data_IF_290624105440
#
_entry.id   IF_290624105440
#
_cell.length_a   1.000
_cell.length_b   1.000
_cell.length_c   1.000
_cell.angle_alpha   90.00
_cell.angle_beta   90.00
_cell.angle_gamma   90.00
#
_symmetry.space_group_name_H-M   'P 1'
#
loop_
_entity.id
_entity.type
_entity.pdbx_description
1 polymer ?
#
# COMPACT_ATOMS: atom_id res chain seq x y z
N UNK A 1 2.68 1.18 -28.06
CA UNK A 1 3.69 1.51 -27.11
C UNK A 1 4.72 2.58 -28.06
N UNK A 2 4.35 2.71 -29.31
CA UNK A 2 5.72 3.35 -29.75
C UNK A 2 5.05 4.93 -29.18
N UNK A 3 4.27 5.67 -29.75
CA UNK A 3 4.03 7.34 -29.24
C UNK A 3 3.90 7.44 -27.76
N UNK A 4 3.17 6.43 -26.72
CA UNK A 4 2.82 6.65 -25.43
C UNK A 4 4.33 6.44 -24.81
N UNK A 5 5.61 5.52 -25.54
CA UNK A 5 6.65 5.71 -24.60
C UNK A 5 7.60 6.98 -24.64
N UNK A 6 7.39 8.04 -25.64
CA UNK A 6 7.78 9.13 -26.54
C UNK A 6 7.54 10.10 -24.91
N UNK A 7 6.23 10.26 -24.89
CA UNK A 7 5.81 10.87 -23.96
C UNK A 7 6.06 10.42 -22.33
N UNK A 8 6.09 9.32 -22.21
CA UNK A 8 6.75 8.90 -20.90
C UNK A 8 8.32 8.81 -20.66
N UNK A 9 8.79 9.10 -21.70
CA UNK A 9 10.79 9.60 -21.66
C UNK A 9 10.67 10.98 -21.49
N UNK A 10 9.92 11.82 -22.11
CA UNK A 10 10.19 13.26 -21.96
C UNK A 10 9.84 13.37 -20.56
N UNK A 11 8.65 12.93 -20.48
CA UNK A 11 7.99 13.56 -18.63
C UNK A 11 8.94 12.60 -17.49
N UNK A 12 9.55 11.47 -17.69
CA UNK A 12 10.58 11.33 -16.95
C UNK A 12 11.63 11.64 -16.54
N UNK A 13 12.48 12.38 -17.89
CA UNK A 13 13.42 13.61 -18.43
C UNK A 13 13.06 14.83 -17.32
N UNK A 14 12.13 15.50 -17.11
CA UNK A 14 11.42 16.33 -16.50
C UNK A 14 11.97 16.09 -15.02
N UNK A 15 11.27 14.83 -14.70
CA UNK A 15 11.79 14.23 -13.10
C UNK A 15 13.42 14.22 -12.84
N UNK A 16 14.39 14.04 -14.09
CA UNK A 16 15.57 13.34 -14.04
C UNK A 16 15.78 14.75 -13.94
N UNK A 17 15.64 16.01 -14.45
CA UNK A 17 15.92 17.00 -13.82
C UNK A 17 16.11 17.72 -12.80
N UNK A 18 15.13 16.95 -11.88
CA UNK A 18 14.68 17.72 -10.56
C UNK A 18 15.59 16.84 -9.66
N UNK A 19 15.80 15.54 -9.89
CA UNK A 19 16.87 15.03 -9.42
C UNK A 19 18.27 15.24 -9.22
N UNK A 20 18.62 15.62 -10.60
CA UNK A 20 20.04 16.33 -11.21
C UNK A 20 20.15 17.54 -9.87
N UNK A 21 19.48 17.97 -9.15
CA UNK A 21 19.41 19.11 -7.90
C UNK A 21 19.33 18.31 -6.68
N UNK A 22 20.51 19.25 -5.93
CA UNK A 22 20.91 18.61 -4.62
C UNK A 22 19.26 18.82 -3.35
N UNK A 23 18.71 17.36 -3.01
CA UNK A 23 18.24 18.11 -2.40
C UNK A 23 18.34 19.11 -1.33
N UNK A 24 19.16 19.44 -0.21
CA UNK A 24 19.33 20.49 0.37
C UNK A 24 19.09 21.87 -0.20
N UNK A 25 19.59 22.34 -1.45
CA UNK A 25 18.91 23.46 -2.12
C UNK A 25 17.53 23.67 -2.22
N UNK A 26 16.65 22.45 -2.16
CA UNK A 26 15.28 22.54 -1.99
C UNK A 26 14.99 23.09 -0.98
N UNK A 27 15.20 22.40 0.00
CA UNK A 27 15.17 22.53 1.47
C UNK A 27 15.31 23.50 2.38
N UNK A 28 16.75 24.19 1.62
CA UNK A 28 17.27 25.93 1.76
C UNK A 28 16.41 26.95 0.98
N UNK A 29 15.56 26.67 0.02
CA UNK A 29 14.98 27.32 -0.37
C UNK A 29 16.11 28.48 -1.49
N UNK A 30 17.17 27.48 -1.97
CA UNK A 30 18.09 28.06 -2.58
C UNK A 30 17.91 27.28 -4.60
N UNK A 31 16.56 26.66 -4.42
CA UNK A 31 16.11 26.06 -5.79
C UNK A 31 15.04 26.20 -5.51
N UNK A 32 13.97 26.33 -6.22
CA UNK A 32 12.78 26.10 -6.30
C UNK A 32 12.40 24.84 -7.03
N UNK A 33 11.07 24.20 -5.92
CA UNK A 33 11.24 22.63 -6.39
C UNK A 33 10.01 22.69 -7.46
N UNK A 34 10.21 22.33 -9.00
CA UNK A 34 8.66 22.81 -9.73
C UNK A 34 8.85 21.63 -10.69
N UNK A 35 7.23 21.08 -9.94
CA UNK A 35 6.98 20.02 -11.05
C UNK A 35 6.66 20.27 -12.06
N UNK A 36 6.43 19.08 -12.92
CA UNK A 36 5.69 19.89 -14.49
C UNK A 36 4.05 19.08 -14.15
N UNK A 37 3.13 20.16 -14.47
CA UNK A 37 1.74 19.80 -14.60
C UNK A 37 1.44 18.35 -15.56
N UNK A 38 0.75 17.43 -14.83
CA UNK A 38 0.90 16.17 -15.61
C UNK A 38 -0.67 16.23 -15.94
N UNK A 39 -1.26 15.97 -17.21
CA UNK A 39 -2.76 16.11 -17.41
C UNK A 39 -2.80 14.59 -17.36
N UNK A 40 -4.60 15.05 -17.11
CA UNK A 40 -5.27 13.46 -16.58
C UNK A 40 -4.65 12.36 -17.28
N UNK A 41 -5.37 12.87 -18.50
CA UNK A 41 -4.92 11.73 -19.99
C UNK A 41 -3.57 10.62 -19.71
N UNK A 42 -2.67 11.98 -19.49
CA UNK A 42 -1.26 10.96 -19.45
C UNK A 42 -1.22 10.11 -18.30
N UNK A 43 -1.60 10.39 -17.20
CA UNK A 43 -1.91 9.20 -15.80
C UNK A 43 -3.08 7.81 -16.25
N UNK A 44 -3.60 8.65 -16.85
CA UNK A 44 -4.95 7.62 -17.49
C UNK A 44 -4.17 6.14 -18.06
N UNK A 45 -3.88 6.94 -19.50
CA UNK A 45 -2.70 6.22 -20.27
C UNK A 45 -1.23 5.29 -19.09
N UNK A 46 -0.96 5.59 -18.38
CA UNK A 46 0.20 5.51 -17.60
C UNK A 46 -0.24 4.00 -17.07
N UNK A 47 -1.38 4.41 -15.86
CA UNK A 47 -1.67 3.38 -15.46
C UNK A 47 -2.41 1.89 -16.18
N UNK A 48 -2.97 2.48 -17.24
CA UNK A 48 -3.64 1.65 -18.00
C UNK A 48 -2.10 0.25 -18.42
N UNK A 49 -1.01 1.31 -18.70
CA UNK A 49 -0.10 0.76 -19.16
C UNK A 49 0.64 -0.47 -18.37
N UNK A 50 1.24 0.54 -17.09
CA UNK A 50 1.71 -0.39 -15.74
C UNK A 50 0.50 -1.64 -15.45
N UNK A 51 -0.59 -1.11 -15.21
CA UNK A 51 -1.52 -2.28 -15.13
C UNK A 51 -1.25 -3.49 -16.25
N UNK A 52 -1.06 -3.56 -17.52
CA UNK A 52 -0.74 -4.92 -18.33
C UNK A 52 0.81 -5.28 -18.03
N UNK A 53 1.71 -4.29 -17.84
CA UNK A 53 3.01 -5.16 -16.93
C UNK A 53 2.67 -6.08 -15.94
N UNK A 54 2.24 -5.07 -15.03
CA UNK A 54 1.94 -6.02 -13.59
C UNK A 54 0.49 -7.01 -13.57
N UNK A 55 -0.01 -7.39 -14.70
CA UNK A 55 -0.72 -7.94 -14.56
C UNK A 55 -0.39 -9.46 -15.33
N UNK A 56 0.99 -9.08 -16.45
CA UNK A 56 2.12 -10.42 -16.80
C UNK A 56 2.68 -11.22 -16.12
N UNK A 57 2.81 -9.92 -14.55
CA UNK A 57 4.15 -10.60 -13.98
C UNK A 57 3.54 -11.61 -12.56
N UNK A 58 4.02 -12.19 -12.16
CA UNK A 58 3.40 -13.26 -11.25
C UNK A 58 3.15 -12.38 -9.95
N UNK A 59 2.40 -12.95 -9.26
CA UNK A 59 1.91 -12.41 -7.83
C UNK A 59 3.13 -12.48 -6.58
N UNK A 60 3.91 -13.50 -7.03
CA UNK A 60 5.46 -13.77 -6.66
C UNK A 60 6.34 -13.68 -7.65
N UNK A 61 6.89 -12.60 -7.17
CA UNK A 61 7.89 -12.20 -8.58
C UNK A 61 9.43 -13.06 -8.18
N UNK A 62 9.63 -13.90 -8.84
CA UNK A 62 10.72 -14.62 -8.93
C UNK A 62 12.44 -13.44 -9.39
N UNK A 63 12.75 -13.15 -8.92
CA UNK A 63 14.01 -12.37 -9.05
C UNK A 63 15.61 -12.90 -8.95
N UNK A 64 16.22 -12.14 -9.93
CA UNK A 64 17.75 -12.48 -9.54
C UNK A 64 18.34 -11.77 -8.59
N UNK A 65 19.35 -11.76 -8.09
CA UNK A 65 20.90 -11.25 -6.75
C UNK A 65 20.71 -9.26 -8.35
N UNK A 66 21.34 -8.64 -7.35
CA UNK A 66 21.68 -7.13 -7.77
C UNK A 66 20.57 -6.11 -7.56
N UNK A 67 20.10 -5.30 -6.42
CA UNK A 67 18.43 -5.14 -5.92
C UNK A 67 18.74 -4.02 -4.87
N UNK A 68 18.88 -2.64 -5.26
CA UNK A 68 17.98 -1.55 -3.88
C UNK A 68 17.06 -1.85 -3.60
N UNK A 69 16.50 -2.22 -2.62
CA UNK A 69 15.36 -2.35 -2.04
C UNK A 69 14.94 -1.23 -0.92
N UNK A 70 13.79 -0.53 -1.17
CA UNK A 70 13.25 0.70 -0.83
C UNK A 70 11.97 0.30 -0.29
N UNK A 71 11.87 0.70 0.72
CA UNK A 71 10.92 0.11 1.81
C UNK A 71 9.60 1.50 1.42
N UNK A 72 8.64 1.78 2.42
CA UNK A 72 8.09 2.80 2.74
C UNK A 72 8.10 4.18 2.44
N UNK A 73 7.58 4.78 1.09
CA UNK A 73 7.79 6.26 0.51
C UNK A 73 6.84 7.04 0.97
N UNK A 74 5.19 6.70 1.22
CA UNK A 74 4.26 7.71 1.57
C UNK A 74 4.23 8.98 1.15
N UNK A 75 4.62 9.36 -0.23
CA UNK A 75 4.54 10.57 -0.88
C UNK A 75 6.00 11.35 -0.04
N UNK A 76 6.89 10.81 0.31
CA UNK A 76 8.14 11.38 0.76
C UNK A 76 9.59 11.90 -0.59
N UNK A 77 9.02 12.63 -1.69
CA UNK A 77 9.39 12.43 -2.74
C UNK A 77 10.65 12.95 -2.80
N UNK A 78 11.54 13.61 -1.95
CA UNK A 78 13.05 14.02 -1.76
C UNK A 78 13.56 12.97 -1.64
N UNK A 79 13.07 12.12 -1.04
CA UNK A 79 14.28 11.26 -0.39
C UNK A 79 14.31 9.82 -1.38
N UNK A 80 13.35 9.69 -1.90
CA UNK A 80 13.11 9.32 -3.72
C UNK A 80 14.48 9.83 -4.33
N UNK A 81 14.00 10.84 -4.37
CA UNK A 81 15.29 11.99 -5.19
C UNK A 81 16.79 11.72 -4.63
N UNK A 82 17.01 11.37 -3.68
CA UNK A 82 18.36 11.30 -2.69
C UNK A 82 18.56 9.92 -3.39
N UNK A 83 17.82 9.18 -3.24
CA UNK A 83 18.52 7.54 -3.50
C UNK A 83 18.67 7.66 -5.36
N UNK A 84 17.60 8.35 -6.00
CA UNK A 84 17.77 8.14 -7.52
C UNK A 84 18.95 9.02 -7.77
N UNK A 85 19.30 9.66 -7.23
CA UNK A 85 20.25 11.10 -7.17
C UNK A 85 21.44 10.21 -7.39
N UNK A 86 21.91 9.26 -5.57
CA UNK A 86 23.42 8.35 -5.53
C UNK A 86 23.49 7.51 -6.16
N UNK A 87 22.48 6.61 -6.51
CA UNK A 87 22.95 5.21 -7.20
C UNK A 87 22.40 4.98 -8.07
N UNK A 88 21.87 6.29 -8.97
CA UNK A 88 21.54 6.36 -10.69
C UNK A 88 20.41 5.91 -10.90
N UNK A 89 19.83 5.61 -12.24
CA UNK A 89 18.89 5.04 -12.92
C UNK A 89 18.55 4.03 -13.36
N UNK A 90 17.99 3.12 -13.61
CA UNK A 90 17.37 2.22 -14.71
C UNK A 90 17.85 2.80 -15.80
N UNK A 91 18.51 1.25 -16.76
CA UNK A 91 18.80 0.23 -16.33
C UNK A 91 19.82 -0.52 -15.82
N UNK A 92 20.90 0.67 -15.08
CA UNK A 92 21.66 0.49 -14.81
C UNK A 92 21.83 0.30 -13.05
N UNK A 93 21.05 -0.20 -12.43
CA UNK A 93 20.75 -0.30 -11.41
C UNK A 93 19.25 -0.61 -11.20
N UNK A 94 18.96 -1.61 -10.71
CA UNK A 94 17.69 -2.58 -9.95
C UNK A 94 17.06 -1.82 -9.19
N UNK A 95 15.95 -1.63 -9.10
CA UNK A 95 15.02 -1.23 -7.64
C UNK A 95 14.00 -2.44 -7.41
N UNK A 96 13.62 -2.74 -6.34
CA UNK A 96 12.64 -3.09 -5.78
C UNK A 96 11.72 -2.24 -4.47
N UNK A 97 10.79 -2.01 -4.66
CA UNK A 97 9.66 -0.92 -3.97
C UNK A 97 8.80 -1.91 -3.21
N UNK A 98 8.81 -1.77 -1.44
CA UNK A 98 8.34 -2.71 -0.85
C UNK A 98 6.45 -2.37 -0.53
N UNK A 99 6.41 -1.49 -1.30
CA UNK A 99 4.60 -0.60 -1.06
C UNK A 99 4.58 0.13 -0.26
N UNK A 100 3.72 1.16 0.03
CA UNK A 100 3.10 2.05 0.67
C UNK A 100 4.38 3.38 0.24
N UNK A 101 3.78 3.94 -1.04
CA UNK A 101 4.58 4.81 -2.07
C UNK A 101 3.57 5.74 -1.60
N UNK A 102 2.11 5.94 -1.30
CA UNK A 102 1.21 6.79 -1.84
C UNK A 102 0.66 6.95 0.24
N UNK A 103 -0.41 8.34 0.26
CA UNK A 103 -0.41 8.41 1.45
C UNK A 103 0.22 9.43 2.64
N UNK A 104 -0.48 9.83 3.32
CA UNK A 104 0.49 10.79 4.78
C UNK A 104 1.32 11.93 4.46
N UNK A 105 2.68 11.46 3.57
CA UNK A 105 3.25 12.78 2.91
C UNK A 105 2.43 13.65 1.58
N UNK A 106 3.33 14.56 1.23
CA UNK A 106 2.95 16.20 0.53
C UNK A 106 2.80 15.67 -0.94
N UNK A 107 3.46 14.60 -1.13
CA UNK A 107 3.69 14.52 -2.41
C UNK A 107 3.30 13.29 -3.36
N UNK A 108 2.23 12.23 -2.78
CA UNK A 108 2.08 10.99 -3.19
C UNK A 108 1.76 10.97 -4.67
N UNK A 109 1.29 11.61 -5.83
CA UNK A 109 1.11 11.90 -7.37
C UNK A 109 2.33 11.95 -7.63
N UNK A 110 3.08 12.85 -7.29
CA UNK A 110 3.99 12.72 -8.19
C UNK A 110 5.38 11.75 -7.63
N UNK A 111 5.17 10.89 -6.79
CA UNK A 111 6.13 9.90 -6.27
C UNK A 111 5.23 8.47 -6.73
N UNK A 112 4.40 8.45 -6.95
CA UNK A 112 3.85 7.00 -7.85
C UNK A 112 3.77 7.09 -9.26
N UNK A 113 3.51 8.21 -9.89
CA UNK A 113 4.24 8.82 -11.23
C UNK A 113 5.35 8.43 -11.47
N UNK A 114 6.00 8.75 -10.80
CA UNK A 114 7.82 8.78 -11.12
C UNK A 114 8.17 6.94 -11.34
N UNK A 115 7.25 6.35 -10.30
CA UNK A 115 7.75 4.88 -9.97
C UNK A 115 7.21 4.03 -11.03
N UNK A 116 5.66 4.65 -11.57
CA UNK A 116 5.03 4.01 -12.59
C UNK A 116 6.08 3.95 -13.96
N UNK A 117 6.51 5.34 -14.22
CA UNK A 117 7.63 5.57 -15.47
C UNK A 117 8.50 4.71 -15.66
N UNK A 118 8.82 4.77 -14.40
CA UNK A 118 9.97 3.84 -14.16
C UNK A 118 9.84 2.56 -14.56
N UNK A 119 9.04 1.74 -14.08
CA UNK A 119 8.38 0.54 -14.14
C UNK A 119 7.88 0.09 -15.59
N UNK A 120 6.83 1.03 -16.21
CA UNK A 120 7.12 1.42 -17.96
C UNK A 120 7.79 1.44 -18.77
N UNK A 121 9.05 2.44 -18.49
CA UNK A 121 10.12 2.58 -18.83
C UNK A 121 11.15 1.54 -18.99
N UNK A 122 11.37 0.84 -17.70
CA UNK A 122 12.53 -0.15 -17.47
C UNK A 122 12.06 -1.68 -16.83
N UNK A 123 10.83 -1.91 -17.27
CA UNK A 123 9.85 -3.54 -16.36
C UNK A 123 10.75 -4.51 -16.33
N UNK A 124 11.94 -4.62 -16.53
CA UNK A 124 12.79 -6.00 -16.18
C UNK A 124 14.25 -5.25 -14.97
N UNK A 125 13.90 -4.19 -14.71
CA UNK A 125 15.04 -3.70 -13.70
C UNK A 125 14.16 -2.89 -13.09
N UNK A 126 12.94 -2.41 -12.64
CA UNK A 126 11.62 -1.57 -11.48
C UNK A 126 11.12 -2.75 -11.09
N UNK A 127 10.99 -3.17 -10.03
CA UNK A 127 9.89 -3.85 -9.47
C UNK A 127 9.25 -3.14 -8.12
N UNK A 128 7.62 -3.58 -8.05
CA UNK A 128 6.78 -3.13 -6.93
C UNK A 128 6.19 -4.24 -6.59
N UNK A 129 6.18 -4.42 -4.99
CA UNK A 129 5.37 -5.15 -4.29
C UNK A 129 4.30 -4.43 -3.98
N UNK A 130 3.14 -4.83 -3.27
CA UNK A 130 2.12 -4.29 -2.91
C UNK A 130 1.80 -4.00 -1.34
N UNK A 131 1.69 -2.41 -0.62
CA UNK A 131 1.46 -2.33 0.53
C UNK A 131 0.28 -2.07 0.86
N UNK A 132 0.18 -1.96 1.89
CA UNK A 132 -1.67 -1.70 2.30
C UNK A 132 -1.66 -0.67 2.39
N UNK A 133 -1.43 0.65 1.73
CA UNK A 133 -2.02 1.96 1.16
C UNK A 133 -2.69 2.11 0.16
N UNK A 134 -1.59 1.21 -0.74
CA UNK A 134 -2.43 1.00 -2.24
C UNK A 134 -3.98 0.07 -1.93
N UNK A 135 -4.77 0.29 -1.35
CA UNK A 135 -5.83 -0.01 -1.25
C UNK A 135 -7.13 1.30 -1.16
N UNK A 136 -8.24 0.74 -1.88
CA UNK A 136 -9.63 1.99 -1.56
C UNK A 136 -9.30 2.03 -0.03
N UNK A 137 -9.76 1.41 1.06
CA UNK A 137 -9.96 1.57 2.30
C UNK A 137 -8.93 2.93 2.48
N UNK A 138 -7.48 2.34 2.30
CA UNK A 138 -6.49 3.22 3.23
C UNK A 138 -6.36 4.50 2.76
N UNK A 139 -6.40 4.36 1.29
CA UNK A 139 -6.25 6.37 0.90
C UNK A 139 -7.13 6.58 0.89
N UNK A 140 -8.42 6.40 1.03
CA UNK A 140 -9.73 7.52 1.61
C UNK A 140 -9.35 8.47 2.91
N UNK A 141 -8.77 7.46 3.76
CA UNK A 141 -8.65 7.73 5.02
C UNK A 141 -7.25 8.27 5.38
N UNK A 142 -6.61 8.08 4.20
CA UNK A 142 -5.11 8.16 4.70
C UNK A 142 -4.19 9.38 3.69
N UNK A 143 -5.35 10.07 2.89
CA UNK A 143 -4.55 11.37 1.90
C UNK A 143 -4.73 11.10 0.43
N UNK A 144 -4.59 10.33 0.11
CA UNK A 144 -4.14 10.12 -1.35
C UNK A 144 -5.71 10.49 -2.35
N UNK A 145 -6.29 9.90 -1.79
CA UNK A 145 -7.97 10.35 -2.44
C UNK A 145 -8.15 11.33 -2.47
N UNK A 146 -7.74 12.69 -0.93
CA UNK A 146 -8.02 13.83 -1.49
C UNK A 146 -6.68 14.83 -2.24
N UNK A 147 -5.69 14.02 -2.06
CA UNK A 147 -4.74 14.82 -3.09
C UNK A 147 -5.23 14.77 -4.31
N UNK A 148 -5.23 14.06 -5.18
CA UNK A 148 -6.32 13.24 -6.19
C UNK A 148 -7.16 14.33 -7.19
N UNK A 149 -8.37 14.32 -5.81
CA UNK A 149 -8.96 15.62 -6.04
C UNK A 149 -8.54 16.97 -6.07
N UNK A 150 -7.69 17.19 -5.27
CA UNK A 150 -6.98 18.63 -5.25
C UNK A 150 -6.17 19.19 -6.32
N UNK A 151 -5.65 17.71 -6.88
CA UNK A 151 -4.69 18.26 -7.97
C UNK A 151 -5.53 18.22 -9.11
N UNK A 152 -6.43 16.98 -9.78
CA UNK A 152 -7.10 16.83 -10.72
C UNK A 152 -8.86 17.67 -10.91
N UNK A 153 -8.77 17.56 -9.46
CA UNK A 153 -10.49 18.56 -10.20
C UNK A 153 -11.58 17.39 -10.14
N UNK A 154 -11.33 16.13 -10.04
CA UNK A 154 -12.01 15.11 -11.00
C UNK A 154 -11.72 13.36 -9.92
N UNK A 155 -12.60 12.64 -9.62
CA UNK A 155 -12.75 11.54 -9.22
C UNK A 155 -11.91 10.42 -10.09
N UNK A 156 -11.81 10.33 -11.11
CA UNK A 156 -12.01 9.41 -12.30
C UNK A 156 -10.36 8.60 -11.82
N UNK A 157 -9.52 9.78 -12.02
CA UNK A 157 -8.31 9.75 -12.16
C UNK A 157 -7.80 8.50 -10.74
N UNK A 158 -8.83 8.85 -9.58
CA UNK A 158 -8.59 7.53 -8.36
C UNK A 158 -9.19 6.25 -8.92
N UNK A 159 -9.67 6.43 -9.78
CA UNK A 159 -9.98 4.87 -10.58
C UNK A 159 -9.08 4.18 -11.32
N UNK A 160 -8.64 4.94 -11.92
CA UNK A 160 -7.26 4.16 -12.96
C UNK A 160 -5.98 4.05 -11.71
N UNK A 161 -5.66 4.80 -10.50
CA UNK A 161 -4.83 4.14 -9.63
C UNK A 161 -5.52 2.94 -8.91
N UNK A 162 -6.60 2.85 -8.65
CA UNK A 162 -7.59 1.45 -8.13
C UNK A 162 -6.83 0.97 -8.87
N UNK A 163 -7.57 0.45 -10.58
CA UNK A 163 -7.13 -0.53 -11.60
C UNK A 163 -5.79 -1.19 -11.40
N UNK A 164 -4.50 0.40 -11.52
CA UNK A 164 -3.17 -0.64 -11.58
C UNK A 164 -2.80 -0.89 -10.22
N UNK A 165 -3.28 -0.53 -9.27
CA UNK A 165 -2.94 -1.42 -7.70
C UNK A 165 -3.02 -2.47 -7.57
N UNK A 166 -4.72 -2.93 -8.23
CA UNK A 166 -5.49 -4.13 -7.60
C UNK A 166 -4.92 -5.55 -8.74
N UNK A 167 -4.00 -4.83 -9.55
CA UNK A 167 -2.48 -5.56 -10.16
C UNK A 167 -1.53 -5.89 -9.56
N UNK A 168 -1.01 -5.26 -8.77
CA UNK A 168 0.11 -4.91 -8.47
C UNK A 168 1.33 -6.10 -7.68
N UNK A 169 1.62 -7.38 -7.82
CA UNK A 169 2.29 -8.19 -7.20
C UNK A 169 2.52 -8.05 -5.39
N UNK A 170 2.21 -9.30 -5.04
CA UNK A 170 2.37 -9.06 -3.28
C UNK A 170 3.56 -8.99 -2.66
N UNK A 171 4.55 -10.01 -3.65
CA UNK A 171 5.92 -10.56 -3.03
C UNK A 171 6.71 -10.53 -3.90
N UNK A 172 8.02 -10.94 -3.52
CA UNK A 172 9.24 -11.12 -4.08
C UNK A 172 10.00 -11.94 -3.52
N UNK A 173 10.09 -13.13 -4.11
CA UNK A 173 11.49 -13.97 -3.85
C UNK A 173 12.73 -13.94 -4.53
N UNK A 174 13.76 -13.38 -3.87
CA UNK A 174 15.07 -12.53 -4.60
C UNK A 174 16.04 -14.33 -4.30
N UNK A 175 16.52 -14.45 -5.87
CA UNK A 175 17.79 -15.76 -5.81
C UNK A 175 17.01 -17.22 -4.66
N UNK A 176 15.92 -17.23 -4.88
CA UNK A 176 15.18 -18.22 -4.23
C UNK A 176 15.25 -18.30 -2.79
N UNK A 177 15.76 -17.44 -1.77
CA UNK A 177 16.85 -17.12 -0.84
C UNK A 177 16.42 -16.15 0.04
N UNK A 178 15.51 -14.75 -0.38
CA UNK A 178 15.26 -13.77 0.55
C UNK A 178 13.99 -13.09 -0.19
N UNK A 179 12.54 -13.79 0.88
CA UNK A 179 11.53 -13.18 0.90
C UNK A 179 11.09 -11.59 1.17
N UNK A 180 10.33 -11.30 -0.22
CA UNK A 180 9.63 -9.63 0.58
C UNK A 180 8.77 -9.42 0.33
N UNK A 181 7.95 -9.13 1.42
CA UNK A 181 6.73 -8.76 1.86
C UNK A 181 6.44 -6.79 2.22
N UNK A 182 5.38 -6.60 2.46
CA UNK A 182 5.44 -5.46 3.29
C UNK A 182 4.74 -5.88 4.56
N UNK A 183 4.20 -6.48 4.65
CA UNK A 183 3.93 -6.60 6.00
C UNK A 183 4.77 -7.68 6.47
N UNK A 184 4.32 -9.26 6.96
CA UNK A 184 5.26 -10.15 7.17
C UNK A 184 4.30 -11.84 7.31
N UNK A 185 4.70 -12.41 8.21
CA UNK A 185 3.86 -13.81 8.12
C UNK A 185 3.31 -13.77 9.29
N UNK A 186 2.04 -15.07 8.83
CA UNK A 186 0.74 -15.41 9.14
C UNK A 186 0.58 -17.11 9.71
N UNK A 187 -0.58 -17.28 10.60
CA UNK A 187 -0.52 -18.84 10.86
C UNK A 187 -0.88 -19.67 9.49
N UNK A 188 -1.32 -19.21 9.01
CA UNK A 188 -1.85 -19.67 7.20
C UNK A 188 -0.92 -19.52 6.41
N UNK A 189 0.24 -18.80 6.41
CA UNK A 189 1.22 -18.69 5.24
C UNK A 189 2.64 -19.83 5.53
N UNK A 190 1.65 -20.65 5.61
CA UNK A 190 3.27 -21.57 6.08
C UNK A 190 4.46 -22.24 4.85
N UNK A 191 3.64 -21.67 4.01
CA UNK A 191 5.09 -21.90 2.59
C UNK A 191 4.78 -20.92 1.62
N UNK A 192 5.50 -20.39 1.00
CA UNK A 192 6.10 -19.09 0.27
C UNK A 192 4.65 -19.56 -1.29
N UNK A 193 4.51 -20.43 -1.51
CA UNK A 193 4.01 -20.76 -2.78
C UNK A 193 2.36 -20.65 -2.27
N UNK A 194 1.96 -20.05 -0.71
CA UNK A 194 0.53 -19.52 -0.62
C UNK A 194 0.14 -18.41 -1.76
N UNK A 195 1.26 -17.41 -1.51
CA UNK A 195 1.19 -16.23 -2.13
C UNK A 195 0.58 -16.33 -3.62
N UNK A 196 1.60 -17.07 -4.19
CA UNK A 196 1.56 -17.02 -5.87
C UNK A 196 0.05 -17.64 -5.85
N UNK A 197 -0.63 -18.56 -5.23
CA UNK A 197 -2.49 -18.94 -5.62
C UNK A 197 -3.12 -17.68 -5.21
N UNK A 198 -2.80 -16.53 -4.89
CA UNK A 198 -3.69 -15.36 -5.01
C UNK A 198 -3.84 -14.84 -6.15
N UNK A 199 -5.26 -14.65 -6.49
CA UNK A 199 -5.61 -13.96 -8.07
C UNK A 199 -5.59 -12.63 -7.82
N UNK A 200 -5.63 -11.95 -9.34
CA UNK A 200 -5.56 -10.61 -9.23
C UNK A 200 -6.97 -10.80 -9.88
N UNK A 201 -7.40 -9.30 -10.07
CA UNK A 201 -7.42 -8.23 -9.66
C UNK A 201 -7.90 -8.63 -8.16
N UNK A 202 -6.89 -7.43 -7.08
CA UNK A 202 -7.28 -7.50 -5.67
C UNK A 202 -7.94 -6.32 -5.28
N UNK A 203 -9.33 -6.50 -4.34
CA UNK A 203 -10.02 -5.06 -4.23
C UNK A 203 -9.50 -5.20 -2.91
N UNK A 204 -9.76 -5.84 -1.96
CA UNK A 204 -9.65 -5.87 -0.32
C UNK A 204 -8.93 -7.16 0.46
N UNK A 205 -7.93 -6.56 1.38
CA UNK A 205 -6.55 -7.32 2.11
C UNK A 205 -7.22 -8.12 3.26
N UNK A 206 -8.80 -8.67 2.87
CA UNK A 206 -9.44 -9.72 3.86
C UNK A 206 -8.84 -11.28 3.77
N UNK A 207 -8.42 -11.67 5.14
CA UNK A 207 -8.01 -13.01 5.11
C UNK A 207 -6.37 -13.56 5.01
N UNK A 208 -6.10 -14.35 4.96
CA UNK A 208 -4.80 -14.88 5.32
C UNK A 208 -4.41 -15.97 3.74
N UNK A 209 -3.14 -15.82 2.94
CA UNK A 209 -1.98 -15.13 3.67
C UNK A 209 -2.22 -13.87 2.79
N UNK A 210 -3.13 -12.97 2.25
CA UNK A 210 -2.92 -11.79 2.14
C UNK A 210 -2.96 -10.37 3.38
N UNK A 211 -3.81 -10.56 4.40
CA UNK A 211 -3.72 -9.89 5.58
C UNK A 211 -2.26 -9.48 6.00
N UNK A 212 -2.08 -10.76 6.40
CA UNK A 212 -0.59 -11.39 6.59
C UNK A 212 0.87 -10.17 5.86
N UNK A 213 0.89 -11.15 4.60
CA UNK A 213 1.62 -10.34 3.46
C UNK A 213 1.55 -8.63 3.27
N UNK A 214 0.55 -8.20 4.20
CA UNK A 214 0.26 -6.82 4.31
C UNK A 214 0.45 -6.08 5.49
N UNK A 215 -0.45 -6.64 6.63
CA UNK A 215 -0.21 -6.19 8.05
C UNK A 215 0.49 -6.71 9.43
N UNK A 216 1.29 -7.48 8.82
CA UNK A 216 1.98 -8.32 10.36
C UNK A 216 3.34 -7.71 10.56
N UNK A 217 3.60 -7.60 11.56
CA UNK A 217 4.70 -7.21 12.35
C UNK A 217 5.85 -8.01 13.20
N UNK A 218 6.90 -8.23 12.93
CA UNK A 218 8.25 -8.82 14.18
C UNK A 218 7.52 -8.27 15.20
N UNK A 219 7.78 -9.68 16.60
CA UNK A 219 7.81 -9.06 17.85
C UNK A 219 9.20 -9.64 18.64
N UNK A 220 9.93 -8.85 19.04
CA UNK A 220 11.24 -9.46 19.80
C UNK A 220 10.49 -10.07 21.19
N UNK A 221 11.06 -10.90 21.95
CA UNK A 221 10.99 -11.55 23.28
C UNK A 221 9.77 -12.11 22.88
N UNK A 222 9.06 -12.45 22.17
CA UNK A 222 7.81 -13.32 22.17
C UNK A 222 7.74 -14.66 20.75
N UNK A 223 7.24 -15.49 21.37
CA UNK A 223 7.08 -16.86 20.58
C UNK A 223 5.59 -17.11 20.08
N UNK A 224 5.33 -17.78 18.58
CA UNK A 224 4.15 -17.80 17.90
C UNK A 224 3.62 -16.42 17.40
N UNK A 225 2.37 -16.60 17.06
CA UNK A 225 1.61 -15.76 16.62
C UNK A 225 0.71 -14.83 17.40
N UNK A 226 -0.25 -13.43 17.58
CA UNK A 226 -0.85 -12.73 18.18
C UNK A 226 -1.52 -11.93 17.64
N UNK A 227 -2.66 -12.01 17.32
CA UNK A 227 -3.38 -11.25 16.43
C UNK A 227 -3.03 -9.53 16.66
N UNK A 228 -2.84 -8.66 15.70
CA UNK A 228 -2.34 -7.22 16.05
C UNK A 228 -3.22 -6.13 16.06
N UNK A 229 -3.04 -5.35 16.94
CA UNK A 229 -3.46 -3.95 17.46
C UNK A 229 -3.76 -3.17 16.53
N UNK A 230 -3.52 -3.68 15.25
CA UNK A 230 -3.91 -2.52 13.80
C UNK A 230 -5.00 -3.31 13.47
N UNK A 231 -5.71 -4.20 13.99
CA UNK A 231 -7.34 -4.48 13.28
C UNK A 231 -7.33 -5.55 12.30
N UNK A 232 -5.84 -5.24 11.58
CA UNK A 232 -5.56 -6.26 10.26
C UNK A 232 -4.32 -7.27 10.55
N UNK A 233 -3.67 -8.40 10.40
CA UNK A 233 -2.41 -8.83 10.64
C UNK A 233 -2.11 -9.60 11.77
N UNK A 234 -0.86 -9.75 11.81
CA UNK A 234 -0.58 -10.79 13.24
C UNK A 234 0.52 -9.77 13.50
N UNK A 235 1.15 -9.97 14.77
CA UNK A 235 2.40 -9.81 15.38
C UNK A 235 3.00 -11.71 15.11
N UNK A 236 4.18 -11.87 15.38
CA UNK A 236 5.11 -12.84 14.55
C UNK A 236 6.27 -12.98 15.64
N UNK A 237 6.73 -14.15 16.22
CA UNK A 237 7.81 -14.04 16.92
C UNK A 237 9.00 -15.11 16.08
N UNK A 238 10.34 -15.36 16.96
CA UNK A 238 11.32 -15.79 16.67
C UNK A 238 11.61 -16.82 15.89
N UNK A 239 10.47 -17.95 16.73
CA UNK A 239 10.12 -19.41 16.63
C UNK A 239 9.43 -19.69 15.01
N UNK A 240 8.23 -19.32 15.16
CA UNK A 240 7.74 -19.04 13.89
C UNK A 240 7.85 -18.76 12.56
N UNK A 241 9.01 -17.26 12.74
CA UNK A 241 9.75 -17.07 11.42
C UNK A 241 11.23 -17.92 11.48
N UNK A 242 12.03 -18.54 12.35
CA UNK A 242 12.56 -19.51 11.75
C UNK A 242 12.00 -20.51 11.38
N UNK A 243 10.97 -21.42 11.86
CA UNK A 243 10.64 -22.50 11.08
C UNK A 243 9.85 -22.19 9.73
N UNK A 244 9.17 -20.82 9.20
CA UNK A 244 8.85 -20.39 8.07
C UNK A 244 9.98 -20.41 6.88
N UNK A 245 11.05 -19.89 7.93
CA UNK A 245 12.29 -19.80 6.67
C UNK A 245 13.31 -21.35 6.20
N UNK A 246 13.13 -22.12 7.41
CA UNK A 246 13.82 -23.12 7.35
C UNK A 246 13.00 -24.18 6.38
N UNK A 247 11.60 -24.21 6.61
CA UNK A 247 10.74 -24.78 5.50
C UNK A 247 10.45 -24.60 4.39
N UNK A 248 10.69 -23.51 4.07
CA UNK A 248 10.65 -22.36 2.63
C UNK A 248 12.36 -22.67 2.23
N UNK A 249 13.65 -22.91 3.35
CA UNK A 249 14.84 -22.64 2.55
C UNK A 249 15.46 -21.80 2.39
N UNK A 250 15.05 -20.54 3.09
CA UNK A 250 14.97 -19.21 2.65
C UNK A 250 15.90 -18.95 3.93
N UNK A 251 16.82 -17.82 3.85
CA UNK A 251 17.76 -17.14 4.70
C UNK A 251 17.24 -16.41 5.18
N UNK A 252 16.22 -15.34 5.23
CA UNK A 252 16.33 -13.70 5.15
C UNK A 252 15.00 -13.56 5.11
N UNK A 253 13.76 -12.96 5.76
CA UNK A 253 12.85 -12.14 5.25
C UNK A 253 13.21 -10.34 5.63
N UNK A 254 12.65 -9.61 4.35
CA UNK A 254 12.58 -8.67 4.20
C UNK A 254 11.55 -8.02 3.81
N UNK A 255 11.23 -6.82 4.46
CA UNK A 255 10.24 -6.22 4.88
C UNK A 255 9.89 -4.58 5.41
N UNK A 256 8.38 -3.96 5.43
CA UNK A 256 8.46 -2.56 5.19
C UNK A 256 7.91 -2.10 6.29
N UNK A 257 6.30 -1.53 6.07
CA UNK A 257 5.11 -0.87 7.04
C UNK A 257 5.66 -0.47 8.41
N UNK A 258 6.46 -0.53 8.87
CA UNK A 258 7.49 -0.10 10.20
C UNK A 258 8.02 1.26 9.92
N UNK A 259 7.43 2.60 10.76
CA UNK A 259 8.46 3.16 10.80
C UNK A 259 9.88 3.14 12.12
N UNK A 260 10.85 2.92 11.11
CA UNK A 260 11.99 2.52 12.62
C UNK A 260 12.89 3.29 12.33
N UNK A 261 13.58 4.27 13.27
CA UNK A 261 13.77 5.04 13.87
C UNK A 261 15.50 5.14 12.97
N UNK A 262 16.15 4.43 12.45
CA UNK A 262 17.24 4.52 11.62
C UNK A 262 16.96 4.22 10.13
N UNK A 263 15.67 4.12 9.92
CA UNK A 263 15.57 3.61 8.78
C UNK A 263 15.72 1.69 8.36
N UNK A 264 16.61 1.37 8.49
CA UNK A 264 16.45 0.10 8.91
C UNK A 264 16.21 -0.60 10.24
N UNK A 265 15.96 -1.94 10.32
CA UNK A 265 16.17 -2.50 11.92
C UNK A 265 16.50 -3.74 11.37
N UNK A 266 17.10 -4.33 12.27
CA UNK A 266 16.83 -5.93 12.35
C UNK A 266 16.66 -6.85 13.20
N UNK A 267 15.32 -7.95 13.21
CA UNK A 267 15.32 -7.95 14.43
C UNK A 267 15.44 -10.01 14.24
N UNK A 268 14.81 -10.63 15.40
CA UNK A 268 14.65 -12.00 15.32
C UNK A 268 15.84 -12.93 14.79
N UNK A 269 16.93 -12.60 15.56
CA UNK A 269 18.42 -12.80 15.53
C UNK A 269 18.36 -12.52 13.82
N UNK A 270 18.60 -11.22 13.39
CA UNK A 270 18.68 -10.70 11.95
C UNK A 270 18.07 -11.84 10.75
N UNK A 271 16.89 -12.48 11.07
CA UNK A 271 16.32 -13.16 10.43
C UNK A 271 14.79 -12.28 9.73
N UNK A 272 14.47 -10.73 10.34
CA UNK A 272 13.99 -10.42 9.56
C UNK A 272 14.10 -8.82 9.40
N UNK A 273 14.55 -7.93 8.26
CA UNK A 273 14.72 -6.86 8.33
C UNK A 273 13.66 -5.91 7.77
N UNK A 274 13.34 -5.11 8.73
CA UNK A 274 12.38 -3.86 8.28
C UNK A 274 13.28 -2.60 7.67
N UNK A 275 12.48 -2.36 6.69
CA UNK A 275 13.43 -1.09 5.53
C UNK A 275 12.44 0.06 5.14
N UNK A 276 12.71 0.80 5.70
CA UNK A 276 11.65 2.32 5.69
C UNK A 276 12.20 3.94 5.37
N UNK A 277 11.57 4.10 4.23
CA UNK A 277 12.51 5.17 3.34
C UNK A 277 12.33 6.56 3.21
N UNK A 278 11.30 6.88 3.76
CA UNK A 278 10.68 8.11 4.17
C UNK A 278 11.63 8.64 5.63
N UNK A 279 11.75 9.70 5.34
CA UNK A 279 12.69 10.18 6.84
C UNK A 279 11.40 11.43 6.81
N UNK A 280 11.78 11.38 8.47
CA UNK A 280 10.89 12.70 8.99
C UNK A 280 9.36 11.92 9.20
N UNK A 281 9.29 10.82 9.11
CA UNK A 281 8.30 10.91 8.42
C UNK A 281 6.74 11.43 9.40
N UNK A 282 5.78 11.57 8.36
CA UNK A 282 4.77 12.86 8.76
C UNK A 282 5.14 14.06 9.13
N UNK A 283 6.40 14.45 8.75
CA UNK A 283 6.56 15.70 9.99
C UNK A 283 6.42 15.73 11.36
N UNK A 284 6.30 14.46 12.06
CA UNK A 284 6.83 14.74 13.40
C UNK A 284 7.28 12.95 13.91
N UNK A 285 7.62 12.13 13.14
CA UNK A 285 8.95 10.73 13.51
C UNK A 285 10.44 11.50 12.85
N UNK A 286 11.13 11.62 14.11
CA UNK A 286 12.69 12.15 13.67
C UNK A 286 13.32 11.09 13.41
N UNK A 287 12.94 10.34 12.31
CA UNK A 287 13.42 8.98 11.88
C UNK A 287 14.18 9.10 10.61
N UNK A 288 15.19 8.46 10.16
CA UNK A 288 16.16 8.27 9.29
C UNK A 288 15.13 7.67 8.16
N UNK A 289 15.74 8.10 7.04
CA UNK A 289 15.46 6.86 5.96
C UNK A 289 16.35 5.24 5.74
N UNK A 290 15.87 4.62 5.33
CA UNK A 290 17.14 3.11 5.09
C UNK A 290 16.48 2.64 3.41
N UNK A 291 17.67 2.11 3.23
CA UNK A 291 17.28 1.28 2.05
C UNK A 291 18.31 0.15 2.21
N UNK A 292 17.83 -0.94 1.49
CA UNK A 292 18.68 -2.59 1.40
C UNK A 292 19.01 -2.39 0.15
N UNK A 293 21.11 -3.04 0.56
CA UNK A 293 21.55 -3.11 -0.94
C UNK A 293 21.98 -4.79 -0.83
N UNK A 294 21.30 -5.18 -1.88
CA UNK A 294 22.29 -6.42 -2.40
C UNK A 294 22.82 -6.55 -4.21
N UNK A 295 24.14 -7.07 -3.92
CA UNK A 295 25.14 -6.65 -4.96
C UNK A 295 25.36 -8.40 -5.50
N UNK A 296 25.84 -8.47 -6.86
CA UNK A 296 25.99 -8.98 -7.67
C UNK A 296 27.37 -10.84 -6.72
N UNK A 297 28.14 -9.83 -6.40
CA UNK A 297 28.80 -10.49 -5.41
C UNK A 297 28.22 -11.13 -4.16
N UNK A 298 26.71 -10.89 -4.05
CA UNK A 298 26.11 -11.43 -2.39
C UNK A 298 26.12 -10.53 -1.54
N UNK A 299 26.93 -8.97 -1.70
CA UNK A 299 26.94 -8.64 -0.34
C UNK A 299 26.09 -7.93 -0.07
N UNK A 300 25.22 -7.77 1.43
CA UNK A 300 24.37 -7.46 1.68
C UNK A 300 24.83 -6.07 2.77
N UNK A 301 24.19 -4.68 2.08
CA UNK A 301 24.59 -3.45 2.62
C UNK A 301 22.99 -2.49 2.97
N UNK A 302 23.02 -2.01 4.73
CA UNK A 302 22.16 -1.31 5.00
C UNK A 302 22.61 0.22 4.80
N UNK A 303 22.39 1.09 4.33
CA UNK A 303 22.42 2.16 3.65
C UNK A 303 21.23 3.13 4.94
N UNK A 304 21.68 4.10 5.41
CA UNK A 304 20.78 4.97 6.11
C UNK A 304 21.16 6.52 5.81
N UNK A 305 20.13 7.47 5.69
CA UNK A 305 20.27 8.50 5.08
C UNK A 305 19.63 9.65 6.63
N UNK A 306 20.34 10.51 7.02
CA UNK A 306 19.80 11.75 7.66
C UNK A 306 18.32 11.95 7.59
N UNK A 307 17.48 12.39 8.60
CA UNK A 307 16.38 13.29 7.85
C UNK A 307 16.12 14.31 7.73
N UNK A 308 15.38 14.45 6.08
CA UNK A 308 15.48 15.94 5.71
C UNK A 308 14.72 16.86 6.50
N UNK A 309 14.28 17.82 6.17
CA UNK A 309 13.45 18.66 6.89
C UNK A 309 12.19 18.73 5.80
N UNK A 310 10.95 18.35 6.86
CA UNK A 310 9.61 18.36 6.37
C UNK A 310 9.28 19.30 5.43
N UNK A 311 9.13 18.80 3.94
CA UNK A 311 9.03 19.88 2.71
C UNK A 311 7.35 20.05 2.29
N UNK A 312 6.96 20.87 2.35
CA UNK A 312 5.62 21.04 2.55
C UNK A 312 5.32 21.26 0.67
N UNK A 313 3.95 20.72 0.13
CA UNK A 313 3.37 20.46 -1.23
C UNK A 313 3.43 22.50 -1.77
N UNK A 314 2.81 23.24 -0.68
CA UNK A 314 2.91 24.29 -0.83
C UNK A 314 4.02 25.52 -1.03
N UNK A 315 5.20 24.84 -0.73
CA UNK A 315 6.58 25.34 -1.36
C UNK A 315 6.55 24.82 -2.71
N UNK A 316 6.29 24.07 -3.20
CA UNK A 316 6.64 23.47 -4.60
C UNK A 316 5.50 24.63 -5.29
N UNK A 317 6.03 24.70 -6.95
CA UNK A 317 5.42 25.26 -7.66
C UNK A 317 5.03 24.05 -8.64
N UNK A 318 4.32 24.59 -9.73
CA UNK A 318 3.79 23.87 -10.86
C UNK A 318 3.75 24.36 -12.30
N UNK A 319 4.61 23.45 -13.10
CA UNK A 319 4.16 24.30 -14.51
C UNK A 319 3.93 23.28 -15.16
N UNK A 320 2.65 24.10 -16.06
CA UNK A 320 2.21 24.08 -17.48
C UNK A 320 3.06 24.02 -18.49
N UNK A 321 3.26 22.59 -19.11
CA UNK A 321 4.03 22.30 -20.37
C UNK A 321 3.34 21.51 -21.72
N UNK A 322 4.27 21.58 -23.09
CA UNK A 322 3.12 20.91 -23.59
C UNK A 322 3.71 19.08 -23.74
N UNK A 323 2.83 18.37 -22.71
CA UNK A 323 2.53 17.57 -22.78
C UNK A 323 1.44 16.98 -23.13
N UNK A 324 0.40 17.80 -22.86
CA UNK A 324 -1.01 17.36 -23.70
C UNK A 324 -0.95 17.11 -25.39
N UNK A 325 -0.54 18.08 -26.25
CA UNK A 325 0.12 17.61 -27.20
C UNK A 325 0.78 15.94 -27.78
N UNK A 326 1.08 15.65 -27.18
CA UNK A 326 2.10 14.43 -27.14
C UNK A 326 1.39 13.10 -27.48
N UNK A 327 -0.09 13.00 -26.93
CA UNK A 327 -0.87 11.87 -26.85
C UNK A 327 -1.31 11.69 -28.53
N UNK A 328 -1.75 10.89 -29.11
CA UNK A 328 -2.68 11.06 -30.10
C UNK A 328 -3.58 10.88 -30.21
N UNK A 329 -4.62 11.96 -30.13
CA UNK A 329 -5.68 12.46 -30.66
C UNK A 329 -6.59 11.34 -31.08
N UNK A 330 -7.26 9.97 -30.33
CA UNK A 330 -8.15 9.48 -30.84
C UNK A 330 -9.14 10.08 -31.37
N UNK A 331 -8.96 10.37 -32.36
CA UNK A 331 -10.35 10.81 -33.28
C UNK A 331 -11.04 9.63 -33.54
N UNK A 332 -12.59 10.01 -32.87
CA UNK A 332 -13.56 8.53 -33.14
C UNK A 332 -14.16 8.91 -34.61
N UNK A 333 -13.02 8.33 -35.54
CA UNK A 333 -13.48 8.09 -36.98
C UNK A 333 -13.92 6.68 -37.21
N UNK A 334 -13.66 5.89 -36.38
CA UNK A 334 -14.33 4.29 -36.92
C UNK A 334 -15.05 3.45 -36.20
N UNK A 335 -16.00 4.40 -35.27
CA UNK A 335 -16.65 3.58 -34.56
C UNK A 335 -18.35 3.63 -35.39
N UNK A 336 -18.11 4.10 -36.78
CA UNK A 336 -19.48 3.84 -37.76
C UNK A 336 -18.84 2.89 -38.74
N UNK A 337 -17.71 2.17 -38.87
CA UNK A 337 -17.80 1.46 -40.16
C UNK A 337 -18.13 -0.39 -39.49
N UNK A 338 -18.30 -0.48 -38.61
CA UNK A 338 -18.99 -2.10 -37.91
C UNK A 338 -20.35 -1.93 -38.07
N UNK A 339 -20.92 -0.89 -37.95
CA UNK A 339 -22.59 -0.84 -37.91
C UNK A 339 -23.39 -1.23 -39.31
N UNK A 340 -22.56 -0.98 -40.62
CA UNK A 340 -23.44 -1.87 -41.51
C UNK A 340 -22.88 -3.69 -41.72
N UNK A 341 -21.93 -4.06 -41.21
CA UNK A 341 -21.69 -5.67 -41.51
C UNK A 341 -21.91 -6.49 -40.64
N UNK A 342 -23.33 -5.81 -39.74
CA UNK A 342 -23.63 -6.80 -38.78
C UNK A 342 -25.18 -6.65 -39.32
N UNK A 343 -25.17 -6.38 -40.56
CA UNK A 343 -27.01 -6.44 -40.63
C UNK A 343 -27.27 -7.26 -41.99
N UNK A 344 -26.34 -7.49 -42.86
CA UNK A 344 -26.31 -8.44 -43.94
C UNK A 344 -26.15 -10.49 -43.48
N UNK A 345 -25.58 -10.69 -42.49
CA UNK A 345 -25.25 -11.73 -42.15
C UNK A 345 -26.41 -12.42 -41.07
N UNK A 346 -28.04 -11.82 -41.21
CA UNK A 346 -29.01 -12.27 -40.36
C UNK A 346 -30.07 -12.46 -41.52
N UNK A 347 -30.23 -12.68 -42.99
CA UNK A 347 -30.70 -13.39 -43.02
C UNK A 347 -30.46 -14.79 -43.60
N UNK A 348 -29.22 -15.14 -43.45
CA UNK A 348 -29.24 -16.52 -44.23
C UNK A 348 -29.06 -17.68 -42.52
N UNK A 349 -30.18 -18.13 -42.63
CA UNK A 349 -30.50 -19.30 -42.00
C UNK A 349 -32.10 -19.49 -41.58
N UNK A 350 -32.87 -19.42 -42.57
CA UNK A 350 -34.16 -20.08 -42.59
C UNK A 350 -34.69 -21.34 -43.82
N UNK A 351 -33.67 -22.57 -43.23
CA UNK A 351 -34.70 -23.80 -43.40
C UNK A 351 -33.78 -25.00 -42.70
N UNK A 352 -34.90 -26.02 -42.68
CA UNK A 352 -34.19 -27.20 -42.11
C UNK A 352 -33.95 -27.32 -40.65
N UNK A 353 -34.93 -27.65 -39.52
CA UNK A 353 -34.94 -28.45 -38.76
C UNK A 353 -36.35 -29.12 -38.70
N UNK A 354 -36.65 -30.20 -38.06
CA UNK A 354 -38.02 -31.08 -38.18
C UNK A 354 -38.05 -31.77 -36.96
N UNK A 355 -38.88 -31.53 -35.81
CA UNK A 355 -39.58 -32.43 -35.17
C UNK A 355 -38.63 -33.37 -33.95
N UNK A 356 -38.53 -33.29 -33.09
CA UNK A 356 -39.24 -34.24 -32.14
C UNK A 356 -39.28 -34.12 -30.87
N UNK A 357 -40.92 -34.17 -30.04
CA UNK A 357 -40.99 -34.13 -28.61
C UNK A 357 -39.68 -33.91 -27.55
N UNK A 358 -40.32 -33.76 -26.15
CA UNK A 358 -41.35 -33.64 -25.10
C UNK A 358 -40.97 -32.99 -23.59
N UNK A 359 -42.19 -32.11 -23.03
CA UNK A 359 -43.05 -32.11 -22.70
C UNK A 359 -43.10 -30.44 -22.14
N UNK A 360 -44.02 -29.32 -21.76
CA UNK A 360 -44.58 -28.49 -21.24
C UNK A 360 -45.19 -28.71 -20.17
N UNK A 361 -45.68 -27.53 -18.66
CA UNK A 361 -47.04 -27.27 -18.17
C UNK A 361 -46.10 -26.36 -17.22
N UNK A 362 -46.36 -25.08 -17.11
CA UNK A 362 -47.12 -23.97 -17.24
C UNK A 362 -48.01 -23.08 -15.95
N UNK A 363 -47.69 -22.37 -16.10
CA UNK A 363 -48.19 -21.63 -15.15
C UNK A 363 -48.96 -20.34 -15.30
N UNK A 364 -49.92 -20.43 -15.54
CA UNK A 364 -51.62 -18.69 -15.68
C UNK A 364 -52.12 -18.97 -14.40
N UNK A 365 -52.24 -17.91 -13.80
CA UNK A 365 -52.97 -16.23 -14.75
C UNK A 365 -53.27 -15.48 -13.23
N UNK A 366 -52.32 -14.13 -12.91
CA UNK A 366 -53.22 -12.95 -13.70
C UNK A 366 -54.13 -12.53 -12.91
N UNK A 367 -54.62 -11.33 -12.97
CA UNK A 367 -55.26 -10.25 -12.51
C UNK A 367 -55.74 -10.03 -11.28
N UNK A 368 -56.59 -8.91 -10.27
CA UNK A 368 -56.23 -7.53 -10.62
C UNK A 368 -56.36 -6.69 -9.53
N UNK A 369 -55.86 -4.93 -10.11
CA UNK A 369 -56.75 -3.82 -9.22
C UNK A 369 -56.73 -3.56 -7.96
N UNK A 370 -56.69 -2.47 -7.58
CA UNK A 370 -57.55 -1.86 -6.67
C UNK A 370 -57.28 -0.85 -5.57
N UNK A 371 -56.85 0.66 -5.67
CA UNK A 371 -55.97 1.30 -4.73
C UNK A 371 -56.71 2.01 -4.13
N UNK A 372 -55.76 2.58 -3.22
CA UNK A 372 -56.19 3.91 -1.65
C UNK A 372 -56.72 3.62 -0.56
N UNK A 373 -56.33 3.65 0.69
CA UNK A 373 -56.01 4.86 1.90
C UNK A 373 -57.21 5.69 2.05
N UNK A 374 -57.29 6.38 2.93
CA UNK A 374 -56.67 6.02 4.81
C UNK A 374 -57.26 5.35 6.25
N UNK A 375 -57.03 5.33 6.97
CA UNK A 375 -57.20 5.93 8.04
C UNK A 375 -58.21 5.30 9.38
N UNK A 376 -57.85 5.66 11.01
CA UNK A 376 -58.43 5.35 12.38
C UNK A 376 -59.32 3.96 12.58
N UNK A 377 -59.28 3.42 13.59
CA UNK A 377 -58.53 3.55 14.93
C UNK A 377 -59.62 3.69 15.98
N UNK A 378 -59.43 2.76 16.34
CA UNK A 378 -60.38 2.29 18.13
C UNK A 378 -60.17 1.29 18.81
N UNK A 379 -60.33 1.64 20.12
CA UNK A 379 -60.52 0.68 20.90
C UNK A 379 -61.92 -0.27 21.39
N UNK A 380 -61.39 -1.51 21.73
CA UNK A 380 -61.69 -2.24 22.75
C UNK A 380 -62.24 -3.54 23.13
N UNK A 381 -61.18 -4.45 24.00
CA UNK A 381 -62.19 -5.57 24.89
C UNK A 381 -63.05 -6.61 24.12
N UNK A 382 -62.93 -7.60 25.09
CA UNK A 382 -63.72 -8.57 25.67
C UNK A 382 -63.15 -9.56 26.78
N UNK A 383 -63.77 -9.73 27.15
CA UNK A 383 -62.96 -11.15 28.57
C UNK A 383 -63.61 -11.81 28.49
N UNK A 384 -63.58 -13.28 28.31
CA UNK A 384 -64.08 -14.66 29.05
C UNK A 384 -63.37 -15.51 28.94
N UNK A 385 -62.95 -16.69 30.13
CA UNK A 385 -63.66 -16.87 31.62
C UNK A 385 -63.15 -18.01 32.33
N UNK A 386 -62.94 -17.76 33.66
CA UNK A 386 -62.54 -19.01 34.25
C UNK A 386 -62.58 -21.05 33.83
N UNK A 387 -61.75 -20.88 35.16
CA UNK A 387 -61.72 -22.51 35.44
C UNK A 387 -60.50 -22.99 36.85
N UNK A 388 -60.94 -22.84 37.89
CA UNK A 388 -60.63 -24.24 39.11
C UNK A 388 -59.83 -24.20 39.77
N UNK A 389 -58.92 -24.94 41.02
CA UNK A 389 -58.55 -24.46 41.67
C UNK A 389 -57.88 -25.86 42.70
N UNK A 390 -56.90 -26.28 43.17
CA UNK A 390 -56.33 -27.47 44.48
C UNK A 390 -56.22 -28.47 44.19
N UNK A 391 -55.27 -28.86 45.10
CA UNK A 391 -54.12 -28.29 45.99
C UNK A 391 -53.09 -29.27 45.77
N UNK A 392 -51.87 -29.74 46.62
CA UNK A 392 -51.45 -28.76 47.98
C UNK A 392 -50.28 -29.37 48.89
N UNK A 393 -50.19 -29.92 49.84
CA UNK A 393 -48.70 -29.99 50.99
C UNK A 393 -48.70 -31.53 51.52
N UNK A 394 -47.56 -31.74 52.24
CA UNK A 394 -46.30 -31.18 53.15
C UNK A 394 -45.22 -31.87 53.37
N UNK A 395 -44.12 -31.00 53.35
CA UNK A 395 -43.08 -30.80 54.78
C UNK A 395 -41.58 -30.33 54.40
N UNK A 396 -41.48 -29.50 55.74
CA UNK A 396 -39.71 -29.68 55.56
C UNK A 396 -38.18 -29.76 55.31
N UNK A 397 -37.33 -29.16 55.13
CA UNK A 397 -37.03 -27.98 56.16
C UNK A 397 -35.53 -27.77 55.80
N UNK A 398 -35.06 -26.06 56.17
CA UNK A 398 -33.66 -25.71 56.39
C UNK A 398 -33.38 -25.86 55.00
N UNK A 399 -31.91 -24.69 54.82
CA UNK A 399 -31.71 -23.69 55.13
C UNK A 399 -30.90 -22.68 54.45
N UNK A 400 -30.64 -21.51 54.55
CA UNK A 400 -29.81 -20.13 54.34
C UNK A 400 -28.09 -20.57 53.04
N UNK A 401 -27.95 -19.85 52.15
CA UNK A 401 -28.77 -19.02 50.94
C UNK A 401 -27.66 -17.94 50.92
N UNK A 402 -27.35 -17.86 49.31
CA UNK A 402 -26.98 -16.40 48.63
C UNK A 402 -27.53 -16.07 47.59
N UNK A 403 -27.85 -14.52 47.14
CA UNK A 403 -28.11 -14.10 46.25
C UNK A 403 -27.63 -13.98 44.80
N UNK A 404 -28.86 -14.68 44.14
CA UNK A 404 -28.68 -14.22 42.77
C UNK A 404 -30.07 -13.89 41.79
N UNK A 405 -29.41 -12.74 41.32
CA UNK A 405 -30.73 -12.16 40.42
C UNK A 405 -30.71 -12.65 38.66
N UNK A 406 -31.17 -12.81 37.95
CA UNK A 406 -31.06 -13.29 36.52
C UNK A 406 -31.11 -12.34 35.56
N UNK A 407 -30.52 -12.18 34.05
CA UNK A 407 -30.74 -11.31 33.30
C UNK A 407 -31.47 -10.99 32.52
N UNK A 408 -31.16 -10.05 31.53
CA UNK A 408 -31.50 -9.15 30.38
C UNK A 408 -30.69 -9.32 29.46
N UNK A 409 -31.40 -9.51 28.41
CA UNK A 409 -31.20 -9.11 27.04
C UNK A 409 -30.80 -8.50 26.31
N UNK A 410 -29.72 -8.84 25.66
CA UNK A 410 -29.16 -7.90 24.32
C UNK A 410 -30.08 -7.74 23.40
N UNK A 411 -29.58 -6.52 23.28
CA UNK A 411 -30.00 -5.52 21.60
C UNK A 411 -28.81 -4.98 21.02
N UNK A 412 -28.83 -5.41 19.74
CA UNK A 412 -27.98 -4.84 18.32
C UNK A 412 -27.45 -3.53 18.25
N UNK A 413 -26.28 -3.20 18.64
CA UNK A 413 -25.48 -1.81 17.61
C UNK A 413 -24.74 -2.03 16.88
N UNK A 414 -24.81 -0.74 15.99
CA UNK A 414 -23.52 -1.11 15.09
C UNK A 414 -22.60 -0.51 15.81
N UNK A 415 -21.78 -1.37 15.29
CA UNK A 415 -19.76 -0.81 15.60
C UNK A 415 -19.94 0.42 14.33
N UNK A 416 -19.53 1.57 15.08
CA UNK A 416 -18.97 2.50 14.27
C UNK A 416 -17.03 2.34 14.38
N UNK A 417 -16.41 2.55 13.20
CA UNK A 417 -15.39 2.41 13.30
C UNK A 417 -14.34 3.62 13.99
N UNK A 418 -13.89 3.32 15.15
CA UNK A 418 -13.14 3.86 15.89
C UNK A 418 -12.45 4.83 15.17
N UNK A 419 -11.72 6.78 15.44
CA UNK A 419 -11.01 7.52 14.90
C UNK A 419 -9.39 6.78 15.78
N UNK A 420 -8.76 6.14 14.80
CA UNK A 420 -7.44 5.61 15.31
C UNK A 420 -6.57 6.95 15.59
N UNK A 421 -6.37 7.53 16.88
CA UNK A 421 -5.47 8.66 17.25
C UNK A 421 -4.36 7.96 17.02
N UNK A 422 -3.33 8.47 16.89
CA UNK A 422 -1.73 8.65 17.11
C UNK A 422 -1.18 8.63 18.48
N UNK A 423 -0.65 7.07 18.58
CA UNK A 423 -0.16 6.78 19.83
C UNK A 423 1.06 7.82 20.43
N UNK A 424 0.75 8.73 21.37
CA UNK A 424 1.80 9.69 22.02
C UNK A 424 2.66 8.83 23.12
N UNK A 425 4.22 9.61 22.36
CA UNK A 425 5.00 8.89 23.24
C UNK A 425 4.87 9.91 24.10
N UNK A 426 5.12 9.57 25.64
CA UNK A 426 5.32 9.91 26.75
C UNK A 426 6.38 10.38 27.37
N UNK A 427 7.07 11.88 26.56
CA UNK A 427 8.03 12.11 27.34
C UNK A 427 8.23 13.10 28.70
N UNK A 428 8.28 11.84 29.71
CA UNK A 428 7.97 12.77 30.94
C UNK A 428 9.22 13.63 31.20
N UNK A 429 8.92 14.70 31.50
CA UNK A 429 9.59 16.13 32.08
C UNK A 429 9.02 16.86 32.76
N UNK A 430 9.36 16.48 34.63
CA UNK A 430 8.89 17.23 35.85
C UNK A 430 10.14 17.61 36.59
N UNK A 431 10.79 18.49 36.30
CA UNK A 431 11.34 19.49 37.34
C UNK A 431 12.10 19.00 38.85
N UNK A 432 13.41 19.21 38.78
CA UNK A 432 14.55 19.35 39.73
C UNK A 432 14.91 20.95 39.18
N UNK A 433 14.78 21.47 40.40
CA UNK A 433 15.65 23.18 40.50
C UNK A 433 17.36 23.17 40.46
N UNK A 434 17.77 23.97 39.92
CA UNK A 434 19.27 24.09 39.78
C UNK A 434 19.50 25.73 40.22
N UNK A 435 20.32 25.80 41.24
CA UNK A 435 20.79 27.13 41.32
C UNK A 435 22.49 27.15 40.86
N UNK A 436 22.20 28.58 40.60
CA UNK A 436 23.67 29.41 40.20
C UNK A 436 25.04 29.20 39.37
N UNK A 437 25.29 29.76 38.64
CA UNK A 437 26.27 30.36 37.44
C UNK A 437 27.59 30.69 38.82
N UNK A 438 28.12 30.25 38.14
CA UNK A 438 29.42 31.22 37.84
C UNK A 438 30.03 30.93 36.79
N UNK A 439 30.75 31.94 36.10
CA UNK A 439 31.45 32.25 34.71
C UNK A 439 33.28 31.99 35.13
N UNK A 440 34.06 31.36 34.10
CA UNK A 440 35.11 31.63 33.47
C UNK A 440 35.72 30.17 32.35
N UNK A 441 35.92 30.82 30.84
CA UNK A 441 36.50 31.49 30.39
C UNK A 441 37.74 29.99 29.74
N UNK A 442 37.98 30.12 28.70
CA UNK A 442 39.09 29.79 27.52
C UNK A 442 39.12 28.28 27.93
N UNK A 443 39.40 27.60 26.61
CA UNK A 443 40.35 26.96 25.80
C UNK A 443 39.83 26.62 24.58
N UNK A 444 41.09 26.33 23.42
CA UNK A 444 40.97 26.32 22.11
C UNK A 444 41.21 24.61 22.34
N UNK A 445 41.01 23.94 20.94
CA UNK A 445 40.97 22.83 20.63
C UNK A 445 39.70 21.53 20.70
N UNK A 446 39.66 21.03 19.61
CA UNK A 446 40.08 19.76 18.65
C UNK A 446 39.31 19.96 17.00
N UNK A 447 39.71 19.99 16.67
CA UNK A 447 38.61 20.18 15.00
C UNK A 447 39.40 19.08 14.29
N UNK A 448 39.50 18.09 14.17
CA UNK A 448 39.86 16.58 13.35
C UNK A 448 38.86 15.43 13.95
N UNK A 449 38.34 14.98 12.93
CA UNK A 449 37.80 13.62 12.38
C UNK A 449 36.77 13.43 11.35
N UNK A 450 36.59 13.97 10.18
CA UNK A 450 36.30 13.68 8.46
C UNK A 450 37.34 13.15 7.66
N UNK A 451 37.17 11.71 7.51
CA UNK A 451 38.26 11.83 6.76
C UNK A 451 37.36 10.84 5.22
N UNK A 452 37.58 12.07 4.35
CA UNK A 452 37.11 12.00 2.76
C UNK A 452 38.01 10.62 2.55
N UNK A 453 37.07 9.74 1.72
CA UNK A 453 37.39 8.70 1.13
C UNK A 453 37.50 9.33 -0.61
N UNK A 454 38.67 8.94 -1.29
CA UNK A 454 39.15 9.30 -2.32
C UNK A 454 38.52 8.42 -3.40
N UNK A 455 37.72 9.06 -5.07
CA UNK A 455 37.24 8.23 -5.69
C UNK A 455 38.05 7.45 -6.49
N UNK A 456 37.72 6.05 -6.88
CA UNK A 456 38.43 5.53 -8.16
C UNK A 456 39.32 5.95 -9.28
N UNK A 457 40.11 6.13 -9.49
CA UNK A 457 40.17 6.20 -11.63
C UNK A 457 40.73 5.38 -12.22
N UNK A 458 40.52 4.39 -12.80
CA UNK A 458 40.77 3.24 -13.75
C UNK A 458 40.69 3.81 -15.30
N UNK A 459 42.44 4.29 -15.28
CA UNK A 459 42.95 4.46 -16.47
C UNK A 459 43.00 3.38 -17.32
N UNK A 460 42.64 3.12 -18.29
CA UNK A 460 42.98 2.27 -19.09
C UNK A 460 44.25 2.32 -19.82
N UNK A 461 45.15 1.33 -19.66
CA UNK A 461 46.28 0.59 -20.41
C UNK A 461 45.83 0.14 -22.17
N UNK A 462 46.24 0.68 -22.97
CA UNK A 462 46.49 0.16 -24.48
C UNK A 462 48.15 -0.60 -24.36
N UNK A 463 48.64 -1.94 -24.77
CA UNK A 463 49.50 -2.51 -25.27
C UNK A 463 49.50 -3.51 -25.81
N UNK A 464 50.27 -4.15 -26.83
CA UNK A 464 51.05 -3.30 -27.75
C UNK A 464 50.36 -3.98 -28.96
#
# INVERSE_FOLDING_TARGET
MGDSKVAYEKVFSMYRDLISVDVGNYLNGETTLTFPVIPQKFVEYLCNDVQQIFHSESVLLELPHNFIIIGDLHGHILDLFRILKIYGFPPSQNYLFLGDIVDRGEFSTETIILIFLLKVLFPTNVYLIRGNHEFPEMMQHCGFSKELMTVFKNSSVEGHFMSAFSFIPLSALIDRKILCVHGGIGPRMQNVSCLKRINRPIFAFDGEPLSSALWSDPLENFSGFKVSQRGSGFLFGRDVLQNFLKNNKLDLLVRAHECVMKGCLQMLNNKCLTVFSASYYCGISPNAAGIFILREDNSREIVTFPPLNYFKRENAQYRVQEISSMFPVITNTNLNSNSEKEKENSNFNKENVNKNHLPQLDMRSAHQVGARVPAQGERRRSCSAISGPGTGRPHQAIGLGFRSRPPSSATARSSSIQHIRPISVNANRGKTDLPGLPSKSTNQQDQSKYKLIPRPTTGMKVRP
#
